data_IF_193314979081
#
_entry.id   IF_193314979081
#
_cell.length_a   1.000
_cell.length_b   1.000
_cell.length_c   1.000
_cell.angle_alpha   90.00
_cell.angle_beta   90.00
_cell.angle_gamma   90.00
#
_symmetry.space_group_name_H-M   'P 1'
#
loop_
_entity.id
_entity.type
_entity.pdbx_description
1 polymer ?
#
# COMPACT_ATOMS: atom_id res chain seq x y z
N UNK A 1 -14.75 15.33 11.29
CA UNK A 1 -14.49 14.34 10.64
C UNK A 1 -14.85 14.01 9.34
N UNK A 2 -14.73 14.24 8.36
CA UNK A 2 -15.27 13.77 6.95
C UNK A 2 -15.06 12.29 6.66
N UNK A 3 -16.68 11.62 6.80
CA UNK A 3 -16.62 10.48 6.55
C UNK A 3 -16.27 10.17 5.13
N UNK A 4 -15.94 10.17 4.40
CA UNK A 4 -15.58 9.77 3.02
C UNK A 4 -15.92 8.34 2.13
N UNK A 5 -17.36 7.92 2.23
CA UNK A 5 -17.59 6.77 1.77
C UNK A 5 -17.58 7.15 0.05
N UNK A 6 -16.46 6.54 -0.32
CA UNK A 6 -16.10 6.34 -1.40
C UNK A 6 -15.20 4.97 -1.33
N UNK A 7 -15.12 4.29 -2.56
CA UNK A 7 -14.15 2.85 -2.46
C UNK A 7 -13.12 3.40 -1.95
N UNK A 8 -12.21 2.45 -0.85
CA UNK A 8 -11.64 2.95 -0.05
C UNK A 8 -10.07 2.19 -0.22
N UNK A 9 -9.40 2.33 -1.29
CA UNK A 9 -8.65 1.90 -2.22
C UNK A 9 -7.49 2.86 -2.17
N UNK A 10 -5.98 2.72 -2.09
CA UNK A 10 -4.79 3.64 -2.01
C UNK A 10 -5.03 3.71 -3.75
N UNK A 11 -4.87 5.62 -4.03
CA UNK A 11 -5.15 5.87 -5.35
C UNK A 11 -3.65 5.93 -5.75
N UNK A 12 -3.15 5.14 -6.99
CA UNK A 12 -1.62 5.23 -7.03
C UNK A 12 -1.91 5.58 -8.87
N UNK A 13 -0.86 6.23 -9.07
CA UNK A 13 -0.18 6.64 -10.64
C UNK A 13 0.13 5.80 -11.02
N UNK A 14 0.59 5.42 -12.58
CA UNK A 14 1.08 4.43 -13.45
C UNK A 14 2.35 3.54 -12.75
N UNK A 15 2.98 4.25 -12.07
CA UNK A 15 3.98 3.62 -11.61
C UNK A 15 4.04 2.62 -10.42
N UNK A 16 2.55 2.83 -9.63
CA UNK A 16 1.86 2.45 -8.66
C UNK A 16 2.79 3.48 -7.36
N UNK A 17 3.25 4.60 -7.96
CA UNK A 17 3.37 5.78 -6.38
C UNK A 17 1.85 5.99 -6.11
N UNK A 18 1.74 6.12 -4.44
CA UNK A 18 0.67 6.68 -4.05
C UNK A 18 0.58 8.01 -4.42
N UNK A 19 -0.57 8.62 -4.72
CA UNK A 19 -1.04 10.46 -5.12
C UNK A 19 -1.20 10.50 -4.16
N UNK A 20 -1.71 10.28 -3.01
CA UNK A 20 -1.52 10.90 -1.82
C UNK A 20 -0.77 11.90 -1.29
N UNK A 21 -1.40 13.05 -1.00
CA UNK A 21 0.19 13.91 -0.27
C UNK A 21 -0.31 13.68 1.06
N UNK A 22 1.01 13.21 1.77
CA UNK A 22 1.19 13.07 3.48
C UNK A 22 1.73 14.72 4.06
N UNK A 23 0.64 14.75 4.13
CA UNK A 23 0.53 16.08 5.29
C UNK A 23 1.06 17.24 4.08
N UNK A 24 1.45 18.19 4.44
CA UNK A 24 1.95 19.27 3.96
C UNK A 24 2.81 19.95 3.26
N UNK A 25 3.27 20.51 2.52
CA UNK A 25 4.70 21.10 2.01
C UNK A 25 5.32 21.18 3.22
N UNK A 26 5.29 22.07 3.80
CA UNK A 26 5.88 22.98 5.04
C UNK A 26 5.90 21.63 6.12
N UNK A 27 4.80 21.17 6.61
CA UNK A 27 5.09 19.88 7.54
C UNK A 27 4.96 18.45 6.62
N UNK A 28 5.36 18.08 5.68
CA UNK A 28 5.36 16.71 5.05
C UNK A 28 4.83 14.90 6.27
N UNK A 29 3.96 15.47 7.39
CA UNK A 29 3.83 14.37 8.27
C UNK A 29 2.14 14.11 7.95
N UNK A 30 1.72 12.73 8.04
CA UNK A 30 0.76 12.09 8.44
C UNK A 30 0.23 11.06 9.27
N UNK A 31 -0.62 11.28 10.35
CA UNK A 31 -1.29 10.17 10.90
C UNK A 31 -2.26 9.74 10.37
N UNK A 32 -2.21 8.39 10.38
CA UNK A 32 -3.75 7.73 10.19
C UNK A 32 -3.91 6.92 11.28
N UNK A 33 -5.47 6.03 11.44
CA UNK A 33 -5.63 5.37 12.12
C UNK A 33 -6.52 4.27 10.90
N UNK A 34 -6.41 3.50 10.73
CA UNK A 34 -7.19 2.84 9.43
C UNK A 34 -7.10 1.06 9.93
N UNK A 35 -8.33 0.54 9.38
CA UNK A 35 -8.87 -0.78 9.18
C UNK A 35 -8.86 -0.79 7.93
N UNK A 36 -8.00 -2.02 8.16
CA UNK A 36 -7.33 -3.04 6.79
C UNK A 36 -8.82 -3.49 6.02
N UNK A 37 -9.85 -4.15 6.90
CA UNK A 37 -10.96 -4.29 6.77
C UNK A 37 -12.13 -3.45 5.98
N UNK A 38 -11.91 -2.19 6.07
CA UNK A 38 -12.79 -1.27 5.45
C UNK A 38 -12.25 -0.90 3.88
N UNK A 39 -10.81 -1.63 4.22
CA UNK A 39 -10.44 -1.11 2.81
C UNK A 39 -10.60 -2.63 1.72
N UNK A 40 -11.37 -1.89 0.43
CA UNK A 40 -10.87 -3.00 -1.10
C UNK A 40 -10.16 -4.43 -0.72
N UNK A 41 -11.13 -5.23 -0.78
CA UNK A 41 -10.62 -6.25 -0.54
C UNK A 41 -9.66 -6.71 0.72
N UNK A 42 -10.47 -6.14 1.60
CA UNK A 42 -9.39 -6.25 2.75
C UNK A 42 -8.18 -6.28 2.84
N UNK A 43 -7.63 -5.12 2.00
CA UNK A 43 -6.13 -4.65 1.50
C UNK A 43 -5.83 -3.63 1.22
N UNK A 44 -4.67 -3.31 1.83
CA UNK A 44 -3.93 -1.74 1.36
C UNK A 44 -3.21 -2.29 0.45
N UNK A 45 -3.52 -2.02 -0.76
CA UNK A 45 -2.81 -2.70 -2.38
C UNK A 45 -1.47 -2.32 -2.45
N UNK A 46 -0.94 -2.99 -3.54
CA UNK A 46 0.03 -2.76 -3.47
C UNK A 46 0.53 -1.37 -4.36
N UNK A 47 1.98 0.08 -3.48
CA UNK A 47 1.70 0.79 -3.48
C UNK A 47 3.31 1.29 -3.10
N UNK A 48 4.02 2.25 -3.36
CA UNK A 48 4.82 2.74 -2.78
C UNK A 48 5.06 4.69 -2.65
N UNK A 49 6.23 4.92 -1.20
CA UNK A 49 5.85 6.69 -1.73
C UNK A 49 7.57 6.81 -1.35
N UNK A 50 7.26 8.01 -1.65
CA UNK A 50 8.95 8.61 -1.62
C UNK A 50 8.99 8.91 0.17
N UNK A 51 8.32 9.01 1.20
CA UNK A 51 7.72 8.70 2.63
C UNK A 51 8.64 7.38 3.07
N UNK A 52 8.73 7.70 4.52
CA UNK A 52 8.94 6.61 5.26
C UNK A 52 7.82 6.10 5.92
N UNK A 53 7.44 5.01 6.21
CA UNK A 53 6.56 4.80 7.41
C UNK A 53 6.42 4.15 8.01
N UNK A 54 5.85 4.17 9.29
CA UNK A 54 5.72 3.04 10.74
C UNK A 54 4.19 2.60 10.94
N UNK A 55 3.76 1.36 11.16
CA UNK A 55 2.88 0.96 10.98
C UNK A 55 2.97 -0.22 12.27
N UNK A 56 1.98 0.14 12.98
CA UNK A 56 1.83 -0.84 14.37
C UNK A 56 0.39 -1.25 13.97
N UNK A 57 0.08 -2.60 14.74
CA UNK A 57 -0.99 -3.64 14.68
C UNK A 57 -1.59 -3.37 16.10
N UNK A 58 -2.74 -2.74 16.07
CA UNK A 58 -2.98 -2.72 17.46
C UNK A 58 -4.03 -3.70 18.00
N UNK A 59 -4.34 -3.89 16.80
CA UNK A 59 -5.50 -5.26 16.79
C UNK A 59 -5.44 -5.97 15.71
N UNK A 60 -5.98 -7.63 15.80
CA UNK A 60 -5.82 -8.68 14.43
C UNK A 60 -4.40 -8.98 14.27
N UNK A 61 -4.07 -9.33 13.25
CA UNK A 61 -3.33 -9.79 12.45
C UNK A 61 -2.95 -9.38 11.07
N UNK A 62 -2.15 -9.07 10.17
CA UNK A 62 -2.21 -8.95 8.78
C UNK A 62 -0.71 -10.02 8.68
N UNK A 63 -0.95 -9.68 7.05
CA UNK A 63 0.11 -10.30 5.79
C UNK A 63 0.63 -9.27 5.39
N UNK A 64 1.77 -8.57 5.77
CA UNK A 64 2.52 -7.73 5.23
C UNK A 64 3.50 -8.16 3.96
N UNK A 65 3.09 -7.55 3.05
CA UNK A 65 3.90 -8.06 1.75
C UNK A 65 4.44 -6.66 1.61
N UNK A 66 6.45 -6.90 1.84
CA UNK A 66 7.22 -5.72 1.23
C UNK A 66 9.08 -6.51 0.62
N UNK A 67 8.63 -6.11 -0.98
CA UNK A 67 9.56 -6.39 -1.67
C UNK A 67 9.83 -7.72 -1.82
N UNK A 68 10.07 -8.59 -2.09
CA UNK A 68 10.10 -10.16 -1.82
C UNK A 68 9.30 -11.23 -0.78
N UNK A 69 9.50 -10.14 0.30
CA UNK A 69 9.51 -10.80 1.90
C UNK A 69 7.93 -10.82 2.13
N UNK A 70 7.38 -12.13 2.86
CA UNK A 70 6.08 -11.77 3.05
C UNK A 70 6.13 -11.90 4.97
N UNK A 71 5.91 -11.19 5.28
CA UNK A 71 5.34 -11.26 7.20
C UNK A 71 4.42 -11.45 7.29
N UNK A 72 4.08 -11.93 8.55
CA UNK A 72 2.63 -11.91 9.06
C UNK A 72 3.18 -11.23 10.63
N UNK A 73 2.56 -10.46 10.83
CA UNK A 73 1.95 -9.78 12.09
C UNK A 73 1.10 -9.40 12.87
N UNK A 74 1.25 -9.75 14.12
CA UNK A 74 0.47 -9.47 15.11
C UNK A 74 0.08 -8.54 16.15
N UNK A 75 -0.76 -8.11 16.54
CA UNK A 75 -1.23 -7.21 17.35
C UNK A 75 -0.48 -7.08 18.66
N UNK A 76 0.51 -5.87 18.78
CA UNK A 76 1.96 -5.79 19.73
C UNK A 76 3.09 -5.90 19.02
N UNK A 77 2.99 -5.92 17.06
CA UNK A 77 4.22 -6.01 16.43
C UNK A 77 3.76 -4.80 15.86
N UNK A 78 5.00 -3.90 14.90
CA UNK A 78 5.29 -2.99 14.12
C UNK A 78 6.40 -3.18 13.23
N UNK A 79 5.97 -2.45 12.10
CA UNK A 79 7.09 -2.43 10.84
C UNK A 79 7.18 -1.27 10.17
N UNK A 80 9.00 -1.13 9.99
CA UNK A 80 9.31 0.38 9.35
C UNK A 80 9.05 -0.23 7.98
N UNK A 81 9.22 0.67 7.16
CA UNK A 81 9.23 0.71 5.53
C UNK A 81 9.91 1.46 5.12
N UNK A 82 10.75 1.11 4.39
CA UNK A 82 11.95 1.99 4.02
C UNK A 82 11.40 2.95 2.89
N UNK A 83 11.59 4.15 2.68
CA UNK A 83 11.23 4.94 1.45
C UNK A 83 11.17 4.33 -0.06
N UNK A 84 10.08 4.22 -1.01
CA UNK A 84 10.61 3.94 -2.29
C UNK A 84 10.25 2.21 -2.12
N UNK A 85 10.10 1.72 -1.11
CA UNK A 85 9.96 0.40 -0.88
C UNK A 85 8.15 -0.22 -1.67
N UNK A 86 8.10 -0.84 -2.53
CA UNK A 86 6.83 -1.72 -2.81
C UNK A 86 6.13 -2.34 -1.83
N UNK A 87 5.16 -2.13 -1.29
CA UNK A 87 4.54 -2.77 -0.07
C UNK A 87 2.74 -2.97 -0.62
N UNK A 88 2.73 -4.09 0.49
CA UNK A 88 0.81 -4.26 0.62
C UNK A 88 0.71 -4.75 1.66
N UNK A 89 -0.59 -4.26 2.61
CA UNK A 89 -1.10 -4.82 3.73
C UNK A 89 -2.30 -5.66 3.58
N UNK A 90 -2.64 -7.13 4.11
CA UNK A 90 -3.39 -7.64 3.63
C UNK A 90 -4.21 -7.94 4.93
N UNK A 91 -5.57 -8.14 5.42
CA UNK A 91 -6.31 -8.95 6.55
C UNK A 91 -7.21 -10.06 5.85
N UNK A 92 -7.26 -11.40 6.94
CA UNK A 92 -8.12 -12.18 6.79
C UNK A 92 -9.49 -11.38 7.65
N UNK A 93 -9.18 -11.24 8.62
CA UNK A 93 -10.23 -10.37 9.36
C UNK A 93 -9.78 -9.26 9.94
N UNK A 94 -10.74 -8.34 10.95
CA UNK A 94 -11.11 -7.12 11.45
C UNK A 94 -9.21 -6.97 11.75
N UNK A 95 -8.49 -5.80 11.50
CA UNK A 95 -7.25 -5.77 11.53
C UNK A 95 -7.25 -3.67 11.60
N UNK A 96 -6.65 -3.31 12.80
CA UNK A 96 -6.06 -1.95 13.16
C UNK A 96 -5.47 -1.46 12.74
N UNK A 97 -4.59 -0.85 11.95
CA UNK A 97 -3.16 0.09 11.45
C UNK A 97 -2.90 1.40 12.12
N UNK A 98 -2.87 1.90 13.53
CA UNK A 98 -2.36 2.85 13.47
C UNK A 98 -0.90 3.40 12.81
N UNK A 99 -0.80 4.20 11.57
CA UNK A 99 0.81 4.36 11.06
C UNK A 99 0.67 5.95 10.87
N UNK A 100 2.41 6.34 10.68
CA UNK A 100 2.87 7.14 10.72
C UNK A 100 3.33 7.35 9.39
N UNK A 101 3.56 8.63 8.25
CA UNK A 101 4.04 8.45 7.03
C UNK A 101 4.61 9.88 6.74
N UNK A 102 5.99 9.88 6.96
CA UNK A 102 6.46 11.15 7.01
C UNK A 102 7.39 11.14 5.96
N UNK A 103 8.12 12.53 5.37
CA UNK A 103 9.56 12.99 4.04
C UNK A 103 10.68 12.95 5.90
N UNK A 104 11.69 12.30 5.49
CA UNK A 104 12.29 12.24 6.03
C UNK A 104 13.71 13.92 5.94
N UNK A 105 12.58 14.87 5.10
CA UNK A 105 13.38 16.04 5.33
C UNK A 105 12.50 16.98 6.11
N UNK A 106 11.53 16.12 7.04
CA UNK A 106 10.97 17.06 8.17
C UNK A 106 12.01 16.73 9.12
N UNK A 107 13.36 15.89 9.38
CA UNK A 107 14.12 15.91 10.50
C UNK A 107 15.02 16.46 10.11
N UNK A 108 15.60 16.53 8.89
CA UNK A 108 17.00 17.36 8.54
C UNK A 108 17.04 17.84 7.41
N UNK A 109 17.36 18.66 7.13
CA UNK A 109 18.02 19.29 5.54
C UNK A 109 18.64 18.36 4.67
N UNK A 110 18.33 17.88 3.59
CA UNK A 110 19.57 17.29 2.62
C UNK A 110 20.81 17.46 2.61
N UNK A 111 21.43 18.45 2.76
CA UNK A 111 22.90 19.20 2.36
C UNK A 111 23.11 19.20 3.97
N UNK A 112 22.35 19.01 5.23
CA UNK A 112 22.72 18.77 6.69
C UNK A 112 23.78 17.85 6.78
N UNK A 113 24.54 18.14 7.65
CA UNK A 113 25.66 16.84 8.50
C UNK A 113 24.43 15.82 9.14
N UNK A 114 23.64 16.58 9.90
CA UNK A 114 22.85 15.15 10.32
C UNK A 114 21.90 14.47 9.39
N UNK A 115 21.14 14.92 8.11
CA UNK A 115 21.28 13.94 7.19
C UNK A 115 21.86 13.09 6.86
N UNK A 116 22.93 13.50 5.87
CA UNK A 116 24.18 12.88 5.37
C UNK A 116 24.66 11.92 6.41
N UNK A 117 24.72 12.12 7.48
CA UNK A 117 25.61 11.20 8.85
C UNK A 117 24.48 9.75 9.38
N UNK A 118 23.16 10.69 9.30
CA UNK A 118 21.71 9.39 9.96
C UNK A 118 21.03 9.44 9.19
N UNK A 119 20.70 10.25 8.49
CA UNK A 119 19.28 9.47 7.69
C UNK A 119 19.89 9.20 6.13
N UNK A 120 20.57 9.42 5.19
CA UNK A 120 20.93 9.07 4.13
C UNK A 120 21.49 7.39 4.55
N UNK A 121 22.47 6.88 5.52
CA UNK A 121 22.49 5.62 5.36
C UNK A 121 21.03 4.76 5.64
N UNK A 122 20.35 5.02 6.34
CA UNK A 122 19.15 4.32 6.47
C UNK A 122 18.12 4.03 5.20
N UNK A 123 18.43 5.43 4.53
CA UNK A 123 17.35 6.02 2.98
C UNK A 123 17.79 4.62 1.80
N UNK A 124 19.71 5.24 1.93
CA UNK A 124 19.97 4.64 0.61
C UNK A 124 20.34 3.14 1.29
N UNK A 125 20.10 2.37 2.22
CA UNK A 125 20.06 0.92 2.71
C UNK A 125 19.64 -0.17 2.06
N UNK A 126 19.81 -1.40 1.28
CA UNK A 126 19.12 -2.24 0.86
C UNK A 126 18.12 -3.13 2.02
N UNK A 127 18.20 -2.21 3.51
CA UNK A 127 17.10 -2.91 4.35
C UNK A 127 15.73 -2.19 3.73
N UNK A 128 14.63 -3.06 3.07
CA UNK A 128 13.38 -3.06 2.71
C UNK A 128 12.56 -2.25 3.94
N UNK A 129 12.60 -2.89 5.22
CA UNK A 129 11.82 -2.77 6.17
C UNK A 129 12.49 -3.71 7.38
N UNK A 130 11.96 -2.47 8.82
CA UNK A 130 12.40 -3.43 10.12
C UNK A 130 11.00 -3.48 10.97
N UNK A 131 10.59 -4.82 11.11
CA UNK A 131 9.79 -5.87 12.24
C UNK A 131 10.52 -5.15 13.67
N UNK A 132 9.77 -5.06 14.42
CA UNK A 132 9.76 -4.33 16.21
C UNK A 132 8.91 -5.16 16.70
N UNK A 133 8.95 -5.30 17.89
CA UNK A 133 7.79 -5.82 19.17
C UNK A 133 8.23 -5.22 20.48
N UNK A 134 7.16 -5.59 21.78
CA UNK A 134 8.00 -5.04 22.76
C UNK A 134 9.42 -6.36 23.36
N UNK A 135 8.96 -7.04 22.53
CA UNK A 135 10.39 -8.33 22.95
C UNK A 135 11.77 -7.68 22.17
N UNK A 136 11.36 -7.57 20.91
CA UNK A 136 12.22 -6.59 20.34
C UNK A 136 12.51 -5.43 19.89
N UNK A 137 13.12 -4.61 20.28
CA UNK A 137 13.45 -3.15 19.76
C UNK A 137 11.98 -2.25 20.28
N UNK A 138 11.69 -2.95 21.61
CA UNK A 138 10.97 -1.94 22.57
C UNK A 138 11.41 -0.51 22.97
N UNK A 139 12.35 0.10 22.35
CA UNK A 139 12.30 1.44 22.32
C UNK A 139 11.79 2.07 21.35
N UNK A 140 12.05 1.68 19.96
CA UNK A 140 11.38 2.01 18.94
C UNK A 140 9.97 1.71 19.09
N UNK A 141 9.27 0.97 19.47
CA UNK A 141 7.96 0.47 19.71
C UNK A 141 7.15 1.61 20.41
N UNK A 142 7.96 1.75 21.98
CA UNK A 142 7.36 2.93 23.06
C UNK A 142 7.38 4.01 22.12
N UNK A 143 8.25 4.47 21.68
CA UNK A 143 8.26 5.86 21.21
C UNK A 143 7.46 5.96 19.97
N UNK A 144 7.11 5.12 18.87
CA UNK A 144 6.16 5.30 17.79
C UNK A 144 4.68 5.64 18.34
N UNK A 145 4.10 4.74 19.86
CA UNK A 145 3.39 4.54 20.57
C UNK A 145 2.85 6.02 21.53
N UNK A 146 4.05 6.38 21.77
CA UNK A 146 3.93 7.98 22.05
C UNK A 146 3.52 9.26 21.23
N UNK A 147 4.14 8.56 20.06
CA UNK A 147 3.59 9.63 18.76
C UNK A 147 2.46 9.49 18.75
N UNK A 148 1.73 7.87 18.77
CA UNK A 148 0.03 8.07 18.63
C UNK A 148 -0.68 8.83 18.99
N UNK A 149 0.10 8.54 20.82
CA UNK A 149 -0.75 8.95 21.41
C UNK A 149 -0.96 10.81 21.52
N UNK A 150 0.22 11.26 21.15
CA UNK A 150 0.27 13.20 20.67
C UNK A 150 -0.48 13.55 19.52
N UNK A 151 -0.70 12.64 18.64
CA UNK A 151 -1.74 13.02 17.52
C UNK A 151 -3.18 12.71 18.19
N UNK A 152 -3.76 12.03 18.64
CA UNK A 152 -4.90 11.37 19.63
C UNK A 152 -5.40 12.65 20.66
N UNK A 153 -4.05 13.00 20.92
CA UNK A 153 -4.56 14.65 21.53
C UNK A 153 -5.23 15.65 21.15
N UNK A 154 -5.91 16.29 22.40
CA UNK A 154 -6.79 17.50 21.80
C UNK A 154 -5.70 18.69 20.76
N UNK A 155 -4.63 18.77 21.53
CA UNK A 155 -3.90 20.13 21.29
C UNK A 155 -2.35 19.18 21.18
N UNK A 156 -2.05 18.56 20.13
CA UNK A 156 -1.25 18.64 19.18
C UNK A 156 0.01 19.16 18.58
N UNK A 157 1.10 18.95 19.08
CA UNK A 157 2.19 20.54 18.91
C UNK A 157 3.34 19.45 17.65
N UNK A 158 3.25 20.18 16.72
CA UNK A 158 4.31 19.81 15.77
C UNK A 158 5.82 19.17 16.24
N UNK A 159 6.12 20.39 17.05
CA UNK A 159 7.55 20.19 17.76
C UNK A 159 8.06 19.02 18.46
N UNK A 160 7.13 19.01 19.31
CA UNK A 160 7.02 17.16 19.97
C UNK A 160 6.97 16.17 19.64
N UNK A 161 5.91 16.52 18.27
CA UNK A 161 5.82 15.00 17.31
C UNK A 161 7.53 15.24 16.71
N UNK A 162 7.99 16.21 15.95
CA UNK A 162 9.39 16.33 15.34
C UNK A 162 10.38 15.48 16.07
N UNK A 163 10.49 15.91 17.76
CA UNK A 163 10.92 15.36 18.75
C UNK A 163 10.82 13.63 19.00
N UNK A 164 9.71 13.40 19.06
CA UNK A 164 9.77 12.23 18.97
C UNK A 164 9.79 10.97 17.53
N UNK A 165 9.85 12.16 16.81
CA UNK A 165 10.12 11.26 15.64
C UNK A 165 12.19 11.52 15.42
N UNK A 166 12.71 12.31 16.20
CA UNK A 166 14.34 12.21 15.97
C UNK A 166 14.44 11.16 16.86
N UNK A 167 13.68 11.18 18.06
CA UNK A 167 14.39 10.16 18.63
C UNK A 167 14.33 8.34 18.03
N UNK A 168 12.95 8.57 17.61
CA UNK A 168 12.55 7.25 17.11
C UNK A 168 13.56 6.93 16.11
N UNK A 169 13.79 7.95 14.60
CA UNK A 169 14.86 7.62 13.90
C UNK A 169 16.93 7.25 14.86
N UNK A 170 16.74 7.73 15.76
CA UNK A 170 18.11 7.68 16.40
C UNK A 170 17.95 5.91 16.52
N UNK A 171 16.89 5.62 17.45
CA UNK A 171 16.72 4.51 18.00
C UNK A 171 16.79 3.16 16.78
N UNK A 172 16.09 3.30 15.46
CA UNK A 172 15.91 2.56 14.88
C UNK A 172 17.79 2.84 14.06
N UNK A 173 18.43 4.20 13.86
CA UNK A 173 19.75 3.97 13.37
C UNK A 173 20.63 3.19 14.61
N UNK A 174 20.40 2.78 15.71
CA UNK A 174 21.52 2.89 16.57
C UNK A 174 21.19 1.07 17.14
N UNK A 175 19.98 0.41 16.34
CA UNK A 175 19.51 -1.28 16.62
C UNK A 175 20.03 -1.81 15.37
N UNK A 176 20.08 -1.11 14.17
CA UNK A 176 20.24 -1.92 12.93
C UNK A 176 21.10 -1.47 12.16
N UNK A 177 22.03 -2.27 11.12
CA UNK A 177 22.40 -2.56 10.71
C UNK A 177 22.29 -1.41 9.13
N UNK A 178 22.58 -1.01 8.69
CA UNK A 178 21.94 -0.16 7.35
C UNK A 178 23.82 -0.08 6.35
N UNK A 179 24.87 -1.36 7.04
CA UNK A 179 25.86 -0.74 5.98
C UNK A 179 25.78 -1.12 4.17
N UNK A 180 25.04 -2.44 4.10
CA UNK A 180 24.94 -2.77 2.59
C UNK A 180 23.79 -1.85 2.07
N UNK A 181 24.30 -0.89 0.89
CA UNK A 181 23.37 0.12 0.01
C UNK A 181 22.57 -0.80 -1.20
N UNK A 182 21.69 0.21 -1.42
CA UNK A 182 20.73 -0.39 -2.25
C UNK A 182 21.43 -0.83 -4.20
N UNK A 183 22.49 -0.63 -4.19
CA UNK A 183 22.74 -1.11 -5.48
C UNK A 183 23.21 -2.72 -5.30
N UNK A 184 21.97 -2.81 -5.09
CA UNK A 184 21.83 -4.59 -4.69
C UNK A 184 21.24 -5.42 -5.52
N UNK A 185 21.70 -6.59 -6.64
CA UNK A 185 20.83 -6.84 -7.81
C UNK A 185 19.52 -6.80 -7.09
N UNK A 186 19.09 -7.00 -6.55
CA UNK A 186 17.64 -6.68 -5.69
C UNK A 186 16.97 -5.63 -6.17
N UNK A 187 17.25 -4.49 -6.44
CA UNK A 187 17.02 -3.36 -6.74
C UNK A 187 17.11 -2.98 -8.19
N UNK A 188 17.62 -3.49 -8.65
CA UNK A 188 17.68 -3.74 -10.43
C UNK A 188 16.36 -4.75 -10.10
N UNK A 189 16.06 -5.82 -10.01
CA UNK A 189 14.81 -6.75 -9.99
C UNK A 189 13.57 -6.76 -9.79
N UNK A 190 13.79 -5.15 -8.74
CA UNK A 190 12.61 -4.23 -7.88
C UNK A 190 12.23 -3.48 -9.10
N UNK A 191 12.78 -2.63 -9.80
CA UNK A 191 12.35 -1.98 -10.28
C UNK A 191 12.15 -2.34 -11.68
N UNK A 192 12.71 -3.32 -12.38
CA UNK A 192 12.23 -4.12 -13.46
C UNK A 192 10.48 -4.26 -13.56
N UNK A 193 10.55 -5.59 -12.35
CA UNK A 193 8.73 -6.01 -11.39
C UNK A 193 7.97 -4.58 -11.86
N UNK A 194 8.88 -3.34 -11.55
CA UNK A 194 7.43 -1.72 -11.06
C UNK A 194 6.94 -1.81 -12.74
N UNK A 195 8.24 -1.81 -13.54
CA UNK A 195 7.79 -0.90 -14.98
C UNK A 195 7.23 -2.53 -15.80
N UNK A 196 7.39 -3.69 -14.99
CA UNK A 196 6.31 -4.36 -15.78
C UNK A 196 4.76 -4.38 -15.02
N UNK A 197 5.02 -4.34 -14.27
CA UNK A 197 3.40 -3.80 -13.69
C UNK A 197 2.78 -2.34 -13.88
N UNK A 198 3.36 -1.57 -14.36
CA UNK A 198 3.45 -0.28 -15.25
C UNK A 198 2.78 -0.76 -16.61
N UNK A 199 3.72 -1.22 -17.35
CA UNK A 199 3.00 -2.07 -18.97
C UNK A 199 1.40 -2.45 -18.60
N UNK A 200 1.64 -3.35 -17.59
CA UNK A 200 0.21 -4.26 -17.43
C UNK A 200 -1.34 -3.15 -16.87
N UNK A 201 -0.87 -2.15 -16.27
CA UNK A 201 -1.44 -1.01 -15.99
C UNK A 201 -2.40 -0.21 -16.48
N UNK A 202 -1.26 -0.21 -17.94
CA UNK A 202 -1.53 0.74 -19.16
C UNK A 202 -1.87 0.01 -20.08
N UNK A 203 -1.58 -1.10 -20.18
CA UNK A 203 -2.42 -2.18 -21.32
C UNK A 203 -3.18 -2.97 -20.90
N UNK A 204 -4.00 -3.29 -20.05
CA UNK A 204 -5.08 -3.98 -19.01
C UNK A 204 -5.97 -4.31 -19.57
N UNK A 205 -6.46 -3.63 -21.10
CA UNK A 205 -7.87 -3.50 -21.47
C UNK A 205 -7.59 -4.19 -22.89
N UNK A 206 -6.14 -4.27 -23.32
CA UNK A 206 -5.51 -5.38 -24.46
C UNK A 206 -5.52 -6.31 -24.07
N UNK A 207 -5.49 -7.27 -25.54
CA UNK A 207 -4.64 -8.18 -25.35
C UNK A 207 -3.54 -8.69 -25.51
N UNK A 208 -2.81 -8.20 -23.82
CA UNK A 208 -1.07 -9.13 -23.81
C UNK A 208 -1.17 -10.31 -23.15
N UNK A 209 0.14 -10.25 -23.80
CA UNK A 209 0.21 -11.85 -23.51
C UNK A 209 1.70 -11.87 -22.23
N UNK A 210 2.04 -13.12 -21.66
CA UNK A 210 3.16 -13.10 -21.05
C UNK A 210 4.60 -12.65 -21.80
N UNK A 211 4.63 -13.09 -23.08
CA UNK A 211 6.00 -12.55 -23.82
C UNK A 211 5.54 -10.83 -24.02
N UNK A 212 4.31 -10.25 -24.01
CA UNK A 212 4.71 -8.36 -24.12
C UNK A 212 4.91 -8.01 -22.89
N UNK A 213 4.42 -8.87 -21.55
CA UNK A 213 5.33 -8.29 -20.68
C UNK A 213 6.38 -8.31 -20.36
N UNK A 214 7.22 -9.09 -20.82
CA UNK A 214 8.31 -9.56 -20.36
C UNK A 214 9.25 -8.97 -21.48
N UNK A 215 9.18 -8.72 -22.79
CA UNK A 215 9.59 -7.52 -23.87
C UNK A 215 9.75 -6.40 -23.12
N UNK A 216 8.73 -6.11 -22.53
CA UNK A 216 8.33 -4.38 -21.73
C UNK A 216 10.02 -3.50 -20.94
N UNK A 217 10.24 -5.10 -20.34
CA UNK A 217 11.58 -4.63 -19.76
C UNK A 217 12.91 -5.64 -19.81
N UNK A 218 12.51 -6.14 -21.41
CA UNK A 218 13.38 -6.69 -22.43
C UNK A 218 14.42 -8.22 -21.31
N UNK A 219 13.43 -8.85 -20.91
CA UNK A 219 13.90 -9.81 -20.19
C UNK A 219 13.07 -11.05 -20.47
N UNK A 220 13.70 -12.53 -19.94
CA UNK A 220 13.22 -13.36 -20.30
C UNK A 220 11.88 -13.98 -20.35
N UNK A 221 10.77 -14.73 -20.88
CA UNK A 221 9.49 -15.29 -19.93
C UNK A 221 9.56 -15.74 -18.18
N UNK A 222 10.90 -16.67 -18.71
CA UNK A 222 11.16 -17.46 -17.02
C UNK A 222 11.47 -16.38 -16.29
N UNK A 223 12.01 -15.06 -16.38
CA UNK A 223 12.58 -14.47 -15.76
C UNK A 223 11.66 -13.54 -15.06
N UNK A 224 10.73 -13.35 -16.09
CA UNK A 224 9.84 -12.52 -15.71
C UNK A 224 8.55 -13.53 -14.47
N UNK A 225 8.19 -14.73 -15.08
CA UNK A 225 7.68 -15.40 -13.98
C UNK A 225 8.29 -15.70 -12.49
N UNK A 226 9.67 -15.65 -12.69
CA UNK A 226 10.69 -15.71 -11.01
C UNK A 226 10.03 -14.39 -11.01
N UNK A 227 10.13 -13.09 -11.14
CA UNK A 227 10.00 -11.76 -10.45
C UNK A 227 8.59 -11.58 -10.06
N UNK A 228 7.64 -12.20 -10.83
CA UNK A 228 6.33 -11.96 -10.10
C UNK A 228 6.06 -12.88 -9.43
N UNK A 229 6.61 -14.25 -8.49
CA UNK A 229 6.26 -15.17 -8.23
C UNK A 229 7.50 -14.99 -6.70
N UNK A 230 8.46 -14.48 -6.62
CA UNK A 230 9.36 -14.02 -6.21
C UNK A 230 8.50 -12.45 -5.04
N UNK A 231 8.38 -11.74 -6.10
CA UNK A 231 7.92 -10.69 -5.45
C UNK A 231 6.56 -10.22 -5.22
N UNK A 232 5.58 -10.59 -5.96
CA UNK A 232 4.18 -10.74 -6.12
C UNK A 232 3.10 -11.86 -5.54
N UNK A 233 4.26 -13.30 -5.15
CA UNK A 233 3.54 -14.24 -5.30
C UNK A 233 2.26 -14.53 -5.73
N UNK A 234 2.49 -14.31 -6.96
CA UNK A 234 1.50 -14.38 -8.57
C UNK A 234 1.82 -14.69 -9.57
N UNK A 235 1.37 -15.14 -10.50
CA UNK A 235 1.71 -14.52 -12.00
C UNK A 235 1.60 -14.14 -12.65
N UNK A 236 2.07 -13.52 -13.36
CA UNK A 236 2.01 -12.43 -14.40
C UNK A 236 0.39 -12.21 -14.94
N UNK A 237 0.28 -13.18 -15.26
CA UNK A 237 -0.96 -13.76 -15.79
C UNK A 237 -2.56 -13.16 -14.71
N UNK A 238 -2.23 -14.38 -13.87
CA UNK A 238 -2.68 -13.69 -12.69
C UNK A 238 -2.96 -12.37 -12.07
N UNK A 239 -1.96 -11.47 -11.67
CA UNK A 239 -1.68 -10.16 -11.85
C UNK A 239 -2.73 -9.45 -12.62
N UNK A 240 -2.33 -10.05 -14.28
CA UNK A 240 -3.60 -8.97 -14.96
C UNK A 240 -4.49 -9.27 -14.81
N UNK A 241 -5.25 -10.44 -14.43
CA UNK A 241 -6.51 -11.34 -14.52
C UNK A 241 -7.12 -10.40 -13.11
N UNK A 242 -6.75 -10.35 -11.94
CA UNK A 242 -6.82 -9.16 -10.80
C UNK A 242 -7.11 -7.80 -10.90
N UNK A 243 -6.01 -7.37 -11.71
CA UNK A 243 -6.35 -6.07 -11.93
C UNK A 243 -7.88 -5.58 -13.07
N UNK A 244 -7.79 -6.70 -13.87
CA UNK A 244 -8.74 -6.13 -14.78
C UNK A 244 -9.90 -6.26 -13.88
N UNK A 245 -9.98 -7.21 -13.28
CA UNK A 245 -11.44 -7.70 -12.01
C UNK A 245 -11.82 -6.27 -10.89
N UNK A 246 -10.46 -5.91 -10.17
CA UNK A 246 -10.67 -4.48 -9.95
C UNK A 246 -11.22 -3.35 -10.74
N UNK A 247 -10.80 -3.02 -11.46
CA UNK A 247 -10.86 -2.15 -13.00
C UNK A 247 -12.29 -2.15 -12.98
N UNK A 248 -13.17 -3.41 -13.55
CA UNK A 248 -14.10 -4.41 -13.55
C UNK A 248 -15.27 -3.48 -12.48
N UNK A 249 -14.75 -4.06 -11.03
CA UNK A 249 -15.46 -3.97 -9.90
C UNK A 249 -15.82 -2.31 -9.65
N UNK A 250 -14.75 -1.72 -9.94
CA UNK A 250 -15.79 0.19 -10.24
C UNK A 250 -15.96 0.91 -11.27
N UNK A 251 -15.76 0.14 -12.28
CA UNK A 251 -16.82 0.77 -13.22
C UNK A 251 -18.18 -0.50 -13.35
N UNK A 252 -18.46 -1.32 -12.38
CA UNK A 252 -19.67 -1.73 -11.96
C UNK A 252 -20.31 -0.90 -11.09
N UNK A 253 -19.87 -0.17 -9.86
CA UNK A 253 -19.99 1.01 -9.14
C UNK A 253 -20.62 2.45 -9.59
N UNK A 254 -19.51 2.39 -11.06
CA UNK A 254 -20.09 4.18 -11.37
C UNK A 254 -20.27 4.34 -12.51
N UNK A 255 -20.96 3.46 -13.10
CA UNK A 255 -21.44 3.35 -14.45
C UNK A 255 -22.55 2.49 -14.39
N UNK A 256 -23.55 2.76 -15.66
CA UNK A 256 -24.92 1.98 -16.08
C UNK A 256 -24.17 0.92 -17.20
N UNK A 257 -23.13 0.70 -17.63
CA UNK A 257 -22.66 -0.50 -18.23
C UNK A 257 -23.22 -1.17 -18.04
N UNK A 258 -23.71 -2.65 -19.66
CA UNK A 258 -23.71 -3.63 -19.15
C UNK A 258 -22.90 -4.56 -18.62
N UNK A 259 -23.17 -5.68 -18.12
CA UNK A 259 -21.89 -6.31 -17.38
C UNK A 259 -20.75 -6.72 -18.72
N UNK A 260 -21.44 -7.26 -19.54
CA UNK A 260 -20.62 -7.72 -20.94
C UNK A 260 -19.96 -6.54 -21.66
N UNK A 261 -20.08 -5.02 -21.75
CA UNK A 261 -19.60 -4.50 -22.13
C UNK A 261 -18.64 -4.00 -21.31
N UNK A 262 -18.34 -3.99 -19.88
CA UNK A 262 -17.53 -4.08 -18.65
C UNK A 262 -16.66 -5.01 -19.12
N UNK A 263 -17.03 -6.01 -19.04
CA UNK A 263 -16.22 -6.76 -19.22
C UNK A 263 -14.66 -7.24 -20.52
N UNK A 264 -15.83 -6.63 -21.63
CA UNK A 264 -14.98 -6.17 -22.99
C UNK A 264 -14.29 -4.65 -22.81
N UNK A 265 -14.73 -3.89 -22.06
CA UNK A 265 -13.55 -2.80 -22.03
C UNK A 265 -12.56 -3.20 -20.72
N UNK A 266 -12.58 -4.03 -20.02
CA UNK A 266 -11.09 -4.27 -19.06
C UNK A 266 -10.60 -5.85 -19.66
N UNK A 267 -10.73 -6.04 -21.18
CA UNK A 267 -10.24 -6.58 -21.28
C UNK A 267 -10.09 -8.53 -21.63
N UNK A 268 -11.18 -8.33 -20.90
CA UNK A 268 -11.75 -10.31 -21.41
C UNK A 268 -12.61 -10.70 -22.16
N UNK A 269 -12.12 -11.62 -22.88
CA UNK A 269 -12.61 -11.81 -24.03
C UNK A 269 -13.97 -12.80 -24.38
N UNK A 270 -14.44 -13.31 -22.89
CA UNK A 270 -15.95 -13.61 -22.76
C UNK A 270 -16.51 -12.97 -21.40
N UNK A 271 -17.97 -12.71 -21.58
CA UNK A 271 -18.32 -12.20 -20.09
C UNK A 271 -18.32 -13.33 -19.66
N UNK A 272 -18.90 -14.66 -19.62
CA UNK A 272 -18.87 -16.23 -19.20
C UNK A 272 -17.44 -16.09 -18.30
N UNK A 273 -16.15 -16.15 -18.84
CA UNK A 273 -15.05 -16.10 -17.93
C UNK A 273 -15.00 -15.46 -17.62
N UNK A 274 -15.33 -13.79 -17.50
CA UNK A 274 -15.40 -12.71 -16.48
C UNK A 274 -16.21 -12.85 -15.53
N UNK A 275 -17.70 -13.36 -15.74
CA UNK A 275 -18.35 -13.46 -14.57
C UNK A 275 -18.04 -14.84 -13.49
N UNK A 276 -17.72 -15.98 -14.16
CA UNK A 276 -16.51 -16.29 -13.71
C UNK A 276 -15.23 -16.39 -12.12
N UNK A 277 -14.59 -15.81 -12.52
CA UNK A 277 -13.42 -15.29 -12.16
C UNK A 277 -13.52 -14.10 -11.73
N UNK A 278 -14.71 -13.04 -11.79
CA UNK A 278 -15.37 -12.33 -11.08
C UNK A 278 -15.87 -12.72 -9.58
N UNK A 279 -17.19 -13.32 -9.54
CA UNK A 279 -17.51 -14.67 -8.51
C UNK A 279 -16.25 -14.62 -7.65
N UNK A 280 -15.33 -15.84 -8.27
CA UNK A 280 -14.03 -16.13 -7.62
C UNK A 280 -13.29 -15.23 -6.28
N UNK A 281 -12.88 -14.23 -7.11
CA UNK A 281 -11.98 -13.17 -6.81
C UNK A 281 -13.20 -12.52 -5.29
N UNK A 282 -14.54 -11.98 -6.05
CA UNK A 282 -15.69 -11.33 -5.15
C UNK A 282 -16.74 -12.05 -4.27
N UNK A 283 -16.82 -13.42 -4.40
CA UNK A 283 -17.40 -14.14 -4.07
C UNK A 283 -19.27 -13.57 -4.50
N UNK A 284 -19.19 -12.79 -5.07
CA UNK A 284 -20.77 -12.34 -5.46
C UNK A 284 -20.49 -12.05 -7.08
N UNK A 285 -21.53 -12.36 -7.48
CA UNK A 285 -21.81 -11.81 -9.35
C UNK A 285 -21.51 -10.46 -9.31
N UNK A 286 -20.99 -9.78 -10.95
CA UNK A 286 -21.11 -8.74 -11.03
C UNK A 286 -22.16 -7.67 -10.68
N UNK A 287 -23.33 -8.61 -11.24
CA UNK A 287 -24.84 -7.52 -11.08
C UNK A 287 -25.27 -7.39 -9.59
N UNK A 288 -24.77 -8.80 -8.66
CA UNK A 288 -25.26 -8.69 -6.85
C UNK A 288 -24.00 -7.79 -6.36
N UNK A 289 -22.80 -7.69 -6.94
CA UNK A 289 -21.57 -6.61 -6.45
C UNK A 289 -22.20 -5.16 -6.79
N UNK A 290 -22.78 -4.58 -7.83
CA UNK A 290 -23.33 -3.48 -8.17
C UNK A 290 -24.11 -2.90 -7.35
N UNK A 291 -24.97 -4.04 -7.33
CA UNK A 291 -26.15 -3.33 -6.44
C UNK A 291 -26.05 -3.24 -4.62
N UNK A 292 -25.21 -3.59 -4.37
CA UNK A 292 -24.51 -4.14 -2.64
C UNK A 292 -23.70 -2.63 -3.07
N UNK A 293 -22.65 -2.33 -3.99
CA UNK A 293 -22.18 -1.23 -4.03
C UNK A 293 -23.02 0.10 -4.00
N UNK A 294 -23.75 0.43 -4.59
CA UNK A 294 -24.76 1.79 -5.10
C UNK A 294 -25.92 1.71 -3.66
N UNK A 295 -26.21 0.73 -3.01
CA UNK A 295 -26.70 0.78 -1.78
C UNK A 295 -26.00 1.22 -0.63
N UNK A 296 -24.58 1.36 -0.62
CA UNK A 296 -23.49 1.78 0.39
C UNK A 296 -23.28 3.40 -0.46
N UNK A 297 -23.48 3.84 -1.36
CA UNK A 297 -23.60 5.15 -1.80
C UNK A 297 -24.00 6.03 -1.54
N UNK A 298 -25.63 5.40 -1.31
CA UNK A 298 -26.78 5.92 -0.93
C UNK A 298 -27.00 7.12 0.51
N UNK A 299 -27.06 8.10 0.68
CA UNK A 299 -26.93 8.91 1.80
C UNK A 299 -28.67 8.59 2.59
N UNK A 300 -27.89 7.75 3.58
CA UNK A 300 -29.09 7.41 4.71
C UNK A 300 -30.18 9.18 4.97
N UNK A 301 -31.07 9.16 3.87
CA UNK A 301 -31.79 9.78 4.21
C UNK A 301 -32.58 9.79 5.92
N UNK A 302 -32.13 10.62 7.10
CA UNK A 302 -32.54 10.63 8.09
C UNK A 302 -33.96 11.84 7.82
N UNK A 303 -34.88 11.48 8.60
CA UNK A 303 -36.10 12.29 8.32
C UNK A 303 -35.90 13.17 9.11
N UNK A 304 -36.17 14.29 8.28
CA UNK A 304 -36.03 15.88 9.32
C UNK A 304 -36.89 15.61 9.93
N UNK A 305 -36.82 15.45 11.26
CA UNK A 305 -37.57 15.98 12.74
C UNK A 305 -38.44 17.05 12.51
N UNK A 306 -40.11 17.30 11.91
CA UNK A 306 -40.69 18.01 12.47
C UNK A 306 -41.18 19.03 13.33
N UNK A 307 -40.45 19.94 13.78
CA UNK A 307 -41.24 20.95 14.68
C UNK A 307 -40.32 22.14 15.23
#
# INVERSE_FOLDING_TARGET
MNKQTAVNSILTDETMRETAHHGSTDYPFCYYYENVWDFDFHCIDWHWHPEVEFVYVSTGHITCLVGSQRYILSAGQGIFINTQVIHRFEAEDEAILPNIVFSPRLLASPDSRIYQKYLKPILDSSVACVIFSAETKQGILATLLEIFALQEAEECSEIATVQLLLKLWQQMYDCNDFSERRNSPSAHKQAQLQMMMQFIHKNYSQQITLADIAKSVSVSKSSTLTLFKEYLHTTPVNYLIDYRLKQAANLLITTDNHVGTIAQDTGFETAAYFCRQFKKLFQLTPGKYRQAGRKRTEPTHYPAESS
#
